data_IF_396472511911
#
_entry.id   IF_396472511911
#
_cell.length_a   1.000
_cell.length_b   1.000
_cell.length_c   1.000
_cell.angle_alpha   90.00
_cell.angle_beta   90.00
_cell.angle_gamma   90.00
#
_symmetry.space_group_name_H-M   'P 1'
#
loop_
_entity.id
_entity.type
_entity.pdbx_description
1 polymer ?
#
# COMPACT_ATOMS: atom_id res chain seq x y z
N UNK A 1 -36.53 -14.56 8.37
CA UNK A 1 -35.26 -14.85 9.32
C UNK A 1 -35.87 -15.59 10.64
N UNK A 2 -34.99 -16.27 11.10
CA UNK A 2 -34.67 -16.89 12.35
C UNK A 2 -35.08 -16.04 13.45
N UNK A 3 -36.31 -16.36 14.38
CA UNK A 3 -36.42 -15.95 15.40
C UNK A 3 -35.34 -15.56 15.95
N UNK A 4 -34.68 -14.58 17.00
CA UNK A 4 -33.74 -14.85 18.36
C UNK A 4 -34.23 -15.57 19.30
N UNK A 5 -34.05 -16.40 20.05
CA UNK A 5 -34.13 -17.18 20.97
C UNK A 5 -34.47 -15.97 22.08
N UNK A 6 -35.76 -16.14 22.60
CA UNK A 6 -36.00 -15.70 24.18
C UNK A 6 -35.32 -15.59 25.37
N UNK A 7 -34.93 -16.83 25.68
CA UNK A 7 -34.54 -17.53 27.13
C UNK A 7 -32.83 -17.80 26.07
N UNK A 8 -32.25 -17.15 26.88
CA UNK A 8 -30.01 -17.45 26.09
C UNK A 8 -29.91 -19.37 26.28
N UNK A 9 -28.79 -19.45 25.73
CA UNK A 9 -28.84 -20.93 25.06
C UNK A 9 -27.58 -21.15 26.29
N UNK A 10 -28.11 -22.77 26.60
CA UNK A 10 -27.68 -23.42 28.28
C UNK A 10 -29.05 -23.71 29.42
N UNK A 11 -29.97 -22.53 28.58
CA UNK A 11 -30.95 -22.57 29.76
C UNK A 11 -32.21 -22.65 29.11
N UNK A 12 -33.19 -23.62 30.06
CA UNK A 12 -34.66 -23.68 29.22
C UNK A 12 -35.75 -23.60 30.68
N UNK A 13 -37.32 -23.56 30.00
CA UNK A 13 -38.05 -22.99 30.64
C UNK A 13 -38.83 -24.13 31.87
N UNK A 14 -38.82 -24.69 32.69
CA UNK A 14 -39.55 -26.08 32.91
C UNK A 14 -40.12 -25.75 34.74
N UNK A 15 -41.46 -25.98 34.31
CA UNK A 15 -42.54 -25.77 35.77
C UNK A 15 -42.81 -24.38 36.06
N UNK A 16 -42.09 -23.04 35.04
CA UNK A 16 -42.17 -21.58 35.39
C UNK A 16 -41.01 -21.05 36.22
N UNK A 17 -40.23 -22.24 36.05
CA UNK A 17 -38.56 -21.95 36.32
C UNK A 17 -37.62 -21.82 35.07
N UNK A 18 -36.64 -21.32 35.50
CA UNK A 18 -35.29 -21.14 34.52
C UNK A 18 -34.41 -22.28 35.05
N UNK A 19 -34.22 -23.38 34.17
CA UNK A 19 -33.56 -24.86 34.80
C UNK A 19 -32.47 -24.54 33.56
N UNK A 20 -31.46 -25.08 33.97
CA UNK A 20 -30.04 -25.82 32.83
C UNK A 20 -30.77 -26.97 31.88
N UNK A 21 -30.29 -27.15 30.55
CA UNK A 21 -30.43 -27.60 29.84
C UNK A 21 -28.95 -28.52 29.54
N UNK A 22 -28.27 -29.81 30.05
CA UNK A 22 -27.04 -30.40 30.07
C UNK A 22 -26.49 -30.17 28.39
N UNK A 23 -26.56 -30.48 27.95
CA UNK A 23 -26.19 -30.61 26.72
C UNK A 23 -26.14 -28.90 26.18
N UNK A 24 -26.81 -28.14 26.26
CA UNK A 24 -26.30 -26.51 25.94
C UNK A 24 -25.29 -25.97 27.17
N UNK A 25 -25.28 -26.14 27.99
CA UNK A 25 -25.03 -26.04 28.86
C UNK A 25 -23.23 -26.50 28.90
N UNK A 26 -22.80 -27.63 28.64
CA UNK A 26 -21.70 -28.32 27.71
C UNK A 26 -20.85 -27.44 26.31
N UNK A 27 -22.08 -27.01 25.78
CA UNK A 27 -21.56 -26.46 24.52
C UNK A 27 -21.24 -24.65 25.11
N UNK A 28 -21.70 -24.31 26.01
CA UNK A 28 -21.60 -22.71 26.38
C UNK A 28 -20.19 -22.81 27.44
N UNK A 29 -19.96 -24.27 28.22
CA UNK A 29 -18.52 -23.96 28.54
C UNK A 29 -17.55 -24.38 27.67
N UNK A 30 -17.82 -25.02 26.61
CA UNK A 30 -16.57 -25.44 25.63
C UNK A 30 -16.11 -24.66 24.67
N UNK A 31 -17.96 -23.51 24.52
CA UNK A 31 -17.15 -22.69 23.49
C UNK A 31 -16.43 -21.32 24.21
N UNK A 32 -16.71 -21.12 25.90
CA UNK A 32 -15.87 -20.29 25.99
C UNK A 32 -14.28 -21.19 26.54
N UNK A 33 -13.87 -21.99 26.62
CA UNK A 33 -12.79 -23.02 26.44
C UNK A 33 -12.18 -22.98 25.26
N UNK A 34 -12.47 -23.52 24.09
CA UNK A 34 -12.16 -23.01 22.58
C UNK A 34 -11.45 -21.85 22.15
N UNK A 35 -12.70 -20.80 22.64
CA UNK A 35 -12.31 -19.42 22.55
C UNK A 35 -11.36 -18.98 23.14
N UNK A 36 -10.83 -19.54 24.35
CA UNK A 36 -9.72 -18.99 25.35
C UNK A 36 -8.33 -19.74 24.58
N UNK A 37 -8.45 -21.00 24.41
CA UNK A 37 -7.19 -21.55 23.46
C UNK A 37 -7.03 -20.91 22.35
N UNK A 38 -7.58 -19.84 21.43
CA UNK A 38 -7.70 -18.96 20.52
C UNK A 38 -8.05 -19.46 19.40
N UNK A 39 -9.08 -20.44 18.88
CA UNK A 39 -9.72 -21.10 17.96
C UNK A 39 -10.57 -19.64 17.44
N UNK A 40 -10.74 -19.41 16.37
CA UNK A 40 -11.91 -18.33 15.97
C UNK A 40 -13.34 -18.91 16.26
N UNK A 41 -14.10 -17.69 16.49
CA UNK A 41 -15.63 -17.72 16.22
C UNK A 41 -16.48 -18.94 14.99
N UNK A 42 -15.72 -19.11 13.86
CA UNK A 42 -16.51 -19.65 12.92
C UNK A 42 -15.64 -20.62 12.99
N UNK A 43 -14.78 -21.32 13.57
CA UNK A 43 -14.18 -22.78 14.16
C UNK A 43 -14.74 -23.31 14.77
N UNK A 44 -15.10 -22.46 15.81
CA UNK A 44 -16.09 -22.91 16.97
C UNK A 44 -17.58 -23.05 16.59
N UNK A 45 -17.84 -22.24 15.63
CA UNK A 45 -19.21 -22.60 14.96
C UNK A 45 -19.52 -23.34 13.92
N UNK A 46 -17.96 -24.26 13.82
CA UNK A 46 -18.13 -25.48 12.56
C UNK A 46 -18.00 -26.95 13.73
N UNK A 47 -17.51 -26.46 15.02
CA UNK A 47 -16.59 -27.57 16.13
C UNK A 47 -18.43 -28.11 16.29
N UNK A 48 -19.46 -27.03 16.71
CA UNK A 48 -20.77 -27.30 17.35
C UNK A 48 -21.69 -27.86 16.58
N UNK A 49 -21.23 -27.61 15.04
CA UNK A 49 -22.23 -28.72 13.72
C UNK A 49 -21.75 -29.63 13.78
N UNK A 50 -20.38 -29.99 13.72
CA UNK A 50 -19.69 -31.39 14.38
C UNK A 50 -20.73 -32.45 14.93
N UNK A 51 -20.28 -31.62 16.53
CA UNK A 51 -21.07 -32.60 17.04
C UNK A 51 -22.56 -32.32 17.34
N UNK A 52 -23.14 -32.31 16.35
CA UNK A 52 -24.64 -32.65 16.48
C UNK A 52 -25.42 -31.28 17.67
N UNK A 53 -25.13 -30.72 17.93
CA UNK A 53 -25.53 -29.66 18.96
C UNK A 53 -26.06 -28.52 18.69
N UNK A 54 -27.31 -28.52 18.47
CA UNK A 54 -28.77 -27.58 17.97
C UNK A 54 -28.78 -26.56 18.70
N UNK A 55 -28.72 -25.23 18.22
CA UNK A 55 -28.87 -24.18 18.47
C UNK A 55 -30.23 -23.69 18.57
N UNK A 56 -31.15 -24.30 17.58
CA UNK A 56 -32.45 -24.31 17.81
C UNK A 56 -33.25 -25.52 17.51
N UNK A 57 -34.57 -25.42 17.56
CA UNK A 57 -35.07 -26.47 17.35
C UNK A 57 -35.66 -26.80 15.34
N UNK A 58 -34.84 -25.87 15.13
CA UNK A 58 -35.11 -25.56 13.66
C UNK A 58 -34.05 -26.15 12.32
N UNK A 59 -33.20 -25.81 12.84
CA UNK A 59 -31.62 -25.75 11.93
C UNK A 59 -30.25 -26.53 12.95
N UNK A 60 -29.95 -27.06 12.20
CA UNK A 60 -28.67 -27.84 13.05
C UNK A 60 -27.14 -26.51 12.30
N UNK A 61 -27.75 -25.73 11.63
CA UNK A 61 -26.52 -24.46 11.45
C UNK A 61 -25.99 -23.57 12.40
N UNK A 62 -24.63 -23.80 12.49
CA UNK A 62 -24.09 -22.66 13.41
C UNK A 62 -23.57 -21.75 12.52
N UNK A 63 -23.52 -20.54 12.90
CA UNK A 63 -22.47 -19.63 12.55
C UNK A 63 -22.00 -18.71 13.45
N UNK A 64 -20.79 -17.88 13.20
CA UNK A 64 -19.98 -16.57 14.37
C UNK A 64 -20.33 -16.19 14.92
N UNK A 65 -21.82 -15.69 14.45
CA UNK A 65 -22.56 -14.59 15.50
C UNK A 65 -23.35 -15.19 16.57
N UNK A 66 -23.70 -16.35 16.78
CA UNK A 66 -24.01 -17.37 17.60
C UNK A 66 -23.44 -17.73 18.49
N UNK A 67 -21.89 -17.72 18.09
CA UNK A 67 -20.89 -17.95 18.99
C UNK A 67 -20.65 -16.62 19.62
N UNK A 68 -20.55 -15.28 18.93
CA UNK A 68 -20.25 -14.27 19.62
C UNK A 68 -21.18 -13.77 20.82
N UNK A 69 -22.59 -14.15 20.21
CA UNK A 69 -23.99 -14.10 21.29
C UNK A 69 -23.89 -14.61 22.94
N UNK A 70 -23.18 -16.22 22.10
CA UNK A 70 -22.69 -16.62 23.68
C UNK A 70 -21.59 -16.04 24.62
N UNK A 71 -20.91 -16.00 24.02
CA UNK A 71 -19.41 -15.38 24.80
C UNK A 71 -19.78 -13.73 25.30
N UNK A 72 -20.49 -13.16 24.33
CA UNK A 72 -20.98 -11.56 25.33
C UNK A 72 -21.92 -11.48 26.32
N UNK A 73 -23.05 -12.75 26.22
CA UNK A 73 -24.09 -12.52 27.53
C UNK A 73 -23.77 -12.77 28.46
N UNK A 74 -23.61 -11.73 29.44
CA UNK A 74 -23.15 -11.29 31.00
C UNK A 74 -24.29 -12.62 31.89
N UNK A 75 -25.21 -13.07 31.14
CA UNK A 75 -26.25 -14.29 31.90
C UNK A 75 -25.55 -15.21 32.48
N UNK A 76 -24.48 -15.74 31.63
CA UNK A 76 -24.24 -16.46 32.09
C UNK A 76 -23.23 -16.99 33.43
N UNK A 77 -23.07 -15.35 34.11
CA UNK A 77 -22.31 -15.31 35.31
C UNK A 77 -23.39 -15.61 36.56
N UNK A 78 -24.70 -15.72 36.39
CA UNK A 78 -25.27 -15.97 37.05
C UNK A 78 -26.11 -15.14 37.64
N UNK A 79 -27.24 -15.08 37.96
CA UNK A 79 -28.15 -13.35 38.96
C UNK A 79 -29.42 -14.54 39.26
N UNK A 80 -30.38 -13.74 40.39
CA UNK A 80 -31.65 -13.80 40.55
C UNK A 80 -32.79 -15.39 39.98
N UNK A 81 -32.33 -15.04 38.68
CA UNK A 81 -33.44 -15.65 37.45
C UNK A 81 -32.24 -16.54 36.92
N UNK A 82 -30.93 -16.81 36.16
CA UNK A 82 -30.39 -17.75 35.73
C UNK A 82 -29.20 -18.38 36.43
N UNK A 83 -29.03 -19.59 36.53
CA UNK A 83 -28.05 -20.25 37.43
C UNK A 83 -26.53 -19.87 36.65
N UNK A 84 -25.77 -19.57 37.23
CA UNK A 84 -23.82 -19.17 36.35
C UNK A 84 -24.09 -20.56 36.32
N UNK A 85 -23.66 -20.34 34.76
CA UNK A 85 -22.54 -21.53 33.96
C UNK A 85 -20.99 -21.34 33.74
N UNK A 86 -20.75 -19.80 33.65
CA UNK A 86 -19.34 -19.38 33.83
C UNK A 86 -18.95 -18.84 35.25
N UNK A 87 -17.67 -18.72 35.19
CA UNK A 87 -16.83 -17.99 36.05
C UNK A 87 -16.71 -16.60 36.05
N UNK A 88 -16.46 -15.61 36.68
CA UNK A 88 -16.14 -14.13 36.30
C UNK A 88 -14.93 -14.33 35.58
N UNK A 89 -13.33 -14.77 36.41
CA UNK A 89 -12.53 -14.91 35.15
C UNK A 89 -12.51 -15.35 34.27
N UNK A 90 -13.37 -16.54 33.68
CA UNK A 90 -13.48 -16.85 32.38
C UNK A 90 -13.88 -15.90 31.55
N UNK A 91 -15.32 -15.07 31.96
CA UNK A 91 -16.00 -14.55 31.41
C UNK A 91 -15.01 -13.17 30.66
N UNK A 92 -14.29 -12.29 32.11
CA UNK A 92 -13.85 -11.48 32.08
C UNK A 92 -12.44 -11.63 30.96
N UNK A 93 -11.88 -12.56 31.01
CA UNK A 93 -10.65 -13.47 29.95
C UNK A 93 -11.14 -13.22 28.64
N UNK A 94 -12.20 -14.26 28.72
CA UNK A 94 -12.97 -13.79 26.93
C UNK A 94 -13.02 -12.55 26.58
N UNK A 95 -14.17 -11.75 27.37
CA UNK A 95 -14.20 -10.24 26.96
C UNK A 95 -12.60 -9.53 26.75
N UNK A 96 -11.81 -9.50 27.32
CA UNK A 96 -10.47 -9.02 27.27
C UNK A 96 -10.03 -9.69 25.64
N UNK A 97 -9.59 -10.78 25.82
CA UNK A 97 -9.51 -11.61 24.39
C UNK A 97 -9.85 -10.95 23.25
N UNK A 98 -11.36 -10.54 23.72
CA UNK A 98 -12.50 -10.14 22.00
C UNK A 98 -11.97 -8.66 21.97
N UNK A 99 -12.05 -7.82 23.18
CA UNK A 99 -11.81 -6.56 23.25
C UNK A 99 -10.37 -6.18 22.80
N UNK A 100 -9.09 -6.95 23.12
CA UNK A 100 -7.81 -6.91 22.40
C UNK A 100 -7.37 -7.41 21.09
N UNK A 101 -8.50 -8.09 20.70
CA UNK A 101 -8.61 -8.66 18.97
C UNK A 101 -9.30 -7.27 18.32
N UNK A 102 -10.30 -6.68 19.04
CA UNK A 102 -11.15 -5.99 18.30
C UNK A 102 -10.70 -4.34 18.41
N UNK A 103 -9.25 -3.97 19.25
CA UNK A 103 -8.54 -2.69 19.48
C UNK A 103 -7.51 -3.40 18.85
N UNK A 104 -6.71 -4.20 18.51
CA UNK A 104 -5.58 -4.15 17.76
C UNK A 104 -5.98 -4.47 16.52
N UNK A 105 -6.05 -3.09 15.84
CA UNK A 105 -5.74 -2.78 14.88
C UNK A 105 -3.91 -2.82 14.24
N UNK A 106 -3.92 -3.42 13.61
CA UNK A 106 -2.10 -3.56 13.78
C UNK A 106 -1.87 -1.93 12.49
N UNK A 107 -1.65 -1.43 13.63
CA UNK A 107 -1.36 0.28 13.25
C UNK A 107 -0.19 -0.31 12.03
N UNK A 108 -0.72 0.20 10.63
CA UNK A 108 0.45 -0.08 9.71
C UNK A 108 1.73 1.19 10.39
N UNK A 109 3.11 0.30 10.12
CA UNK A 109 4.43 0.43 11.07
C UNK A 109 4.29 2.08 10.05
N UNK A 110 4.35 3.01 11.04
CA UNK A 110 4.70 4.77 10.56
C UNK A 110 5.52 5.01 8.94
N UNK A 111 6.63 4.00 8.97
CA UNK A 111 7.67 3.56 7.69
C UNK A 111 6.73 3.22 6.73
N UNK A 112 6.09 2.14 6.92
CA UNK A 112 5.48 1.98 5.87
C UNK A 112 4.19 3.09 5.68
N UNK A 113 3.74 4.09 6.44
CA UNK A 113 3.17 5.20 5.97
C UNK A 113 3.41 5.91 5.07
N UNK A 114 4.75 6.03 5.11
CA UNK A 114 5.18 6.86 4.57
C UNK A 114 6.18 6.29 2.92
N UNK A 115 5.69 5.33 2.77
CA UNK A 115 6.08 4.27 1.68
C UNK A 115 4.52 4.60 0.54
N UNK A 116 3.51 4.20 1.30
CA UNK A 116 2.43 4.30 0.99
C UNK A 116 1.86 5.43 0.60
N UNK A 117 2.05 6.87 1.26
CA UNK A 117 1.83 8.20 0.93
C UNK A 117 2.99 8.53 -0.78
N UNK A 118 3.38 7.66 -0.94
CA UNK A 118 4.30 7.83 -2.18
C UNK A 118 4.35 6.88 -3.26
N UNK A 119 3.53 5.93 -3.48
CA UNK A 119 3.28 4.79 -3.93
C UNK A 119 2.01 5.34 -4.94
N UNK A 120 2.24 5.02 -6.20
CA UNK A 120 1.45 5.34 -7.38
C UNK A 120 1.57 4.59 -8.45
N UNK A 121 -0.07 4.45 -9.32
CA UNK A 121 -0.19 3.32 -10.16
C UNK A 121 0.75 4.41 -11.28
N UNK A 122 1.20 3.71 -12.32
CA UNK A 122 1.94 4.36 -13.75
C UNK A 122 1.09 4.19 -14.97
N UNK A 123 -0.25 3.45 -14.59
CA UNK A 123 -1.25 3.95 -15.75
C UNK A 123 -2.17 4.49 -15.18
N UNK A 124 -2.80 4.83 -14.40
CA UNK A 124 -3.58 6.18 -13.62
C UNK A 124 -3.18 6.98 -12.81
N UNK A 125 -2.32 7.29 -12.70
CA UNK A 125 -1.63 7.92 -11.83
C UNK A 125 -2.38 8.03 -10.31
N UNK A 126 -2.91 7.19 -9.86
CA UNK A 126 -4.15 6.79 -9.03
C UNK A 126 -2.85 6.55 -7.53
N UNK A 127 -2.65 6.87 -6.27
CA UNK A 127 -2.45 6.38 -5.38
C UNK A 127 -2.91 4.44 -4.86
N UNK A 128 -2.27 4.00 -5.23
CA UNK A 128 -2.21 2.52 -4.83
C UNK A 128 -2.69 2.53 -3.80
N UNK A 129 -3.56 1.74 -3.12
CA UNK A 129 -3.72 1.12 -1.97
C UNK A 129 -3.38 -0.56 -1.72
N UNK A 130 -2.61 0.11 -0.08
CA UNK A 130 -2.32 -1.48 0.93
C UNK A 130 -3.72 -1.46 1.48
N UNK A 131 -4.16 -3.45 1.04
CA UNK A 131 -5.24 -3.75 1.48
C UNK A 131 -4.79 -5.40 2.55
N UNK A 132 -4.84 -5.34 3.88
CA UNK A 132 -4.34 -6.28 4.59
C UNK A 132 -4.20 -5.86 6.07
N UNK A 133 -3.59 -6.95 7.13
CA UNK A 133 -3.48 -6.60 8.61
C UNK A 133 -4.13 -7.82 9.04
N UNK A 134 -3.74 -8.02 10.13
CA UNK A 134 -4.63 -8.81 11.63
C UNK A 134 -4.71 -10.25 11.30
N UNK A 135 -5.70 -10.57 9.66
CA UNK A 135 -5.91 -11.51 9.88
C UNK A 135 -5.61 -12.27 7.98
N UNK A 136 -5.20 -11.02 7.18
CA UNK A 136 -5.07 -11.32 5.90
C UNK A 136 -3.78 -10.86 5.42
N UNK A 137 -2.86 -11.81 4.57
CA UNK A 137 -2.13 -11.38 3.50
C UNK A 137 -2.21 -10.39 2.75
N UNK A 138 -1.20 -9.78 3.27
CA UNK A 138 -1.07 -8.22 2.97
C UNK A 138 -0.90 -7.93 1.27
N UNK A 139 -1.52 -6.72 0.82
CA UNK A 139 -1.41 -6.64 -0.70
C UNK A 139 -1.21 -5.31 -1.36
N UNK A 140 -1.05 -4.80 -2.42
CA UNK A 140 -0.95 -3.34 -2.95
C UNK A 140 -2.16 -4.11 -4.46
N UNK A 141 -2.71 -2.85 -4.72
CA UNK A 141 -4.08 -2.50 -5.77
C UNK A 141 -3.83 -1.04 -5.86
N UNK A 142 -4.25 -1.13 -7.44
CA UNK A 142 -5.06 -0.04 -8.10
C UNK A 142 -6.55 -0.29 -8.10
N UNK A 143 -6.93 1.22 -7.28
CA UNK A 143 -8.85 1.15 -6.54
C UNK A 143 -9.35 1.77 -7.66
N UNK A 144 -8.79 2.65 -8.00
CA UNK A 144 -9.55 3.62 -9.40
C UNK A 144 -10.46 2.68 -10.28
N UNK A 145 -11.72 3.31 -10.23
CA UNK A 145 -12.74 2.37 -10.67
C UNK A 145 -12.73 2.19 -12.16
N UNK A 146 -11.48 3.40 -12.81
CA UNK A 146 -11.13 3.32 -14.07
C UNK A 146 -10.00 3.15 -14.75
N UNK A 147 -9.64 2.31 -13.60
CA UNK A 147 -8.04 1.22 -14.20
C UNK A 147 -8.31 -0.12 -13.63
N UNK A 148 -7.39 -0.61 -14.29
CA UNK A 148 -7.44 -2.24 -13.97
C UNK A 148 -6.49 -2.95 -12.23
N UNK A 149 -6.96 -3.73 -11.70
CA UNK A 149 -6.30 -4.38 -10.84
C UNK A 149 -4.86 -5.18 -11.28
N UNK A 150 -4.49 -4.91 -10.42
CA UNK A 150 -2.69 -5.61 -10.51
C UNK A 150 -3.24 -7.21 -10.47
N UNK A 151 -2.28 -7.75 -11.50
CA UNK A 151 -2.76 -9.23 -12.31
C UNK A 151 -1.88 -10.16 -10.96
N UNK A 152 -0.98 -9.67 -10.47
CA UNK A 152 0.12 -9.94 -9.46
C UNK A 152 -0.38 -9.90 -7.66
N UNK A 153 0.17 -10.43 -6.87
CA UNK A 153 0.73 -10.02 -5.71
C UNK A 153 1.63 -9.32 -5.07
N UNK A 154 1.29 -7.74 -5.51
CA UNK A 154 2.35 -7.02 -4.89
C UNK A 154 2.69 -7.34 -3.21
N UNK A 155 3.64 -7.39 -2.18
CA UNK A 155 3.93 -7.37 -1.35
C UNK A 155 4.47 -5.96 -0.70
N UNK A 156 5.11 -6.02 0.53
CA UNK A 156 5.15 -4.14 1.23
C UNK A 156 7.37 -4.76 1.15
N UNK A 157 7.27 -5.87 1.14
CA UNK A 157 8.92 -6.52 1.09
C UNK A 157 9.35 -6.24 -0.75
N UNK A 158 8.39 -6.20 -1.56
CA UNK A 158 8.50 -6.56 -3.36
C UNK A 158 8.77 -4.62 -2.93
N UNK A 159 8.45 -3.45 -3.07
CA UNK A 159 8.50 -2.18 -2.83
C UNK A 159 9.98 -1.81 -2.17
N UNK A 160 9.83 -2.21 -0.84
CA UNK A 160 10.61 -1.84 0.06
C UNK A 160 11.98 -2.60 -0.43
N UNK A 161 12.44 -3.34 -1.21
CA UNK A 161 13.49 -4.09 -2.08
C UNK A 161 14.10 -3.28 -3.19
N UNK A 162 12.85 -2.89 -3.93
CA UNK A 162 12.94 -2.03 -5.55
C UNK A 162 13.51 -0.98 -5.01
N UNK A 163 13.08 -0.35 -4.17
CA UNK A 163 13.08 1.79 -3.49
C UNK A 163 14.77 1.24 -3.20
N UNK A 164 15.35 0.30 -2.28
CA UNK A 164 16.44 -0.13 -1.19
C UNK A 164 17.44 0.14 -2.41
N UNK A 165 17.40 -1.16 -3.87
CA UNK A 165 17.95 -1.44 -4.75
C UNK A 165 18.12 -0.41 -5.50
N UNK A 166 17.43 0.73 -5.61
CA UNK A 166 17.71 2.13 -6.37
C UNK A 166 18.05 2.83 -5.96
N UNK A 167 17.79 3.04 -4.74
CA UNK A 167 18.74 4.15 -3.91
C UNK A 167 20.47 3.65 -4.09
N UNK A 168 20.72 2.34 -3.69
CA UNK A 168 21.78 1.54 -3.96
C UNK A 168 22.61 1.79 -5.35
N UNK A 169 21.47 1.67 -6.19
CA UNK A 169 22.12 1.97 -7.89
C UNK A 169 22.56 3.34 -7.80
N UNK A 170 22.02 4.09 -7.00
CA UNK A 170 22.42 5.85 -7.45
C UNK A 170 23.53 6.48 -6.01
N UNK A 171 23.68 5.67 -5.75
CA UNK A 171 24.68 5.29 -4.61
C UNK A 171 26.51 5.01 -5.70
N UNK A 172 26.18 4.04 -5.75
CA UNK A 172 26.93 3.33 -6.52
C UNK A 172 27.17 4.05 -7.86
N UNK A 173 26.33 4.53 -8.46
CA UNK A 173 26.54 5.39 -10.02
C UNK A 173 25.76 6.43 -9.54
N UNK A 174 26.31 8.02 -9.26
CA UNK A 174 26.04 8.70 -9.44
C UNK A 174 25.50 9.64 -10.67
N UNK A 175 25.99 8.67 -11.97
CA UNK A 175 25.35 9.32 -13.21
C UNK A 175 23.80 9.20 -13.63
N UNK A 176 23.28 8.15 -12.84
CA UNK A 176 21.75 8.07 -12.56
C UNK A 176 20.85 8.98 -11.96
N UNK A 177 21.47 10.44 -11.31
CA UNK A 177 20.73 11.34 -10.75
C UNK A 177 21.14 12.72 -12.14
N UNK A 178 21.29 12.65 -12.62
CA UNK A 178 21.97 13.47 -14.20
C UNK A 178 20.76 14.01 -14.36
N UNK A 179 19.96 15.29 -14.19
CA UNK A 179 18.77 15.65 -15.38
C UNK A 179 19.37 16.39 -16.22
N UNK A 180 18.95 16.29 -17.27
CA UNK A 180 19.47 16.83 -18.25
C UNK A 180 18.46 18.44 -18.94
N UNK A 181 17.79 18.96 -17.65
CA UNK A 181 17.44 20.57 -18.19
C UNK A 181 18.13 21.57 -17.65
N UNK A 182 18.32 22.49 -18.90
CA UNK A 182 18.98 23.60 -18.10
C UNK A 182 18.39 24.58 -16.77
N UNK A 183 19.33 24.84 -16.08
CA UNK A 183 18.23 26.16 -15.02
C UNK A 183 17.22 27.12 -15.29
N UNK A 184 17.58 27.53 -16.37
CA UNK A 184 16.83 28.41 -16.87
C UNK A 184 16.93 28.54 -18.23
N UNK A 185 16.16 28.78 -19.38
CA UNK A 185 16.22 29.22 -20.86
C UNK A 185 15.10 29.97 -20.47
N UNK A 186 16.29 31.04 -21.64
CA UNK A 186 15.20 31.94 -21.77
C UNK A 186 14.71 32.07 -23.73
N UNK A 187 13.46 31.76 -23.74
CA UNK A 187 12.83 31.53 -24.75
C UNK A 187 12.10 32.91 -26.09
N UNK A 188 12.90 34.19 -26.33
CA UNK A 188 12.03 35.38 -26.74
C UNK A 188 11.10 35.00 -27.60
N UNK A 189 9.66 35.99 -27.44
CA UNK A 189 9.19 36.23 -28.24
C UNK A 189 9.09 37.08 -29.69
N UNK A 190 8.68 36.77 -30.70
CA UNK A 190 8.96 38.23 -32.03
C UNK A 190 8.21 39.19 -31.45
N UNK A 191 7.34 39.27 -30.12
CA UNK A 191 7.04 40.45 -30.01
C UNK A 191 7.14 41.18 -28.45
N UNK A 192 8.29 40.50 -27.64
CA UNK A 192 9.33 41.02 -27.16
C UNK A 192 10.72 41.92 -27.80
N UNK A 193 10.32 41.03 -29.40
CA UNK A 193 12.11 41.27 -30.19
C UNK A 193 11.06 42.96 -30.51
N UNK A 194 10.22 43.35 -31.20
CA UNK A 194 9.41 44.24 -31.26
C UNK A 194 9.28 45.38 -30.06
N UNK A 195 8.94 45.23 -29.13
CA UNK A 195 8.48 45.52 -27.83
C UNK A 195 10.10 46.42 -27.35
N UNK A 196 11.45 45.85 -27.58
CA UNK A 196 12.66 46.30 -27.24
C UNK A 196 13.12 46.59 -28.79
N UNK A 197 12.53 46.64 -29.95
CA UNK A 197 12.75 48.05 -30.86
C UNK A 197 11.94 49.17 -30.97
N UNK A 198 10.97 49.57 -30.29
CA UNK A 198 9.71 50.56 -29.81
C UNK A 198 10.54 51.01 -28.89
N UNK A 199 11.24 50.90 -27.77
CA UNK A 199 11.59 51.27 -26.82
C UNK A 199 13.40 51.93 -26.93
N UNK A 200 13.91 51.14 -27.98
CA UNK A 200 15.12 51.72 -28.55
C UNK A 200 14.79 53.64 -29.52
N UNK A 201 13.63 53.14 -30.29
CA UNK A 201 13.45 54.21 -31.30
C UNK A 201 12.44 55.50 -30.22
N UNK A 202 11.85 55.24 -29.09
CA UNK A 202 11.63 55.93 -28.24
C UNK A 202 12.46 56.77 -27.75
N UNK A 203 13.62 56.03 -27.34
CA UNK A 203 15.13 56.89 -26.48
C UNK A 203 16.22 57.63 -27.21
N UNK A 204 16.08 56.85 -28.73
CA UNK A 204 16.57 57.73 -29.78
C UNK A 204 15.62 59.26 -29.93
N UNK A 205 14.47 59.54 -29.63
CA UNK A 205 13.91 60.25 -30.20
C UNK A 205 14.80 61.98 -29.45
N UNK A 206 14.40 63.31 -30.44
CA UNK A 206 15.12 64.55 -29.57
C UNK A 206 13.83 64.97 -28.52
N UNK A 207 13.24 64.48 -28.46
CA UNK A 207 12.02 65.00 -27.25
C UNK A 207 11.58 63.50 -26.47
N UNK A 208 12.01 63.21 -25.27
CA UNK A 208 12.30 61.71 -25.21
C UNK A 208 11.13 62.31 -23.64
N UNK A 209 10.31 61.61 -23.74
CA UNK A 209 8.90 61.06 -22.52
C UNK A 209 9.63 60.39 -20.97
N UNK A 210 10.59 60.14 -20.30
CA UNK A 210 10.71 59.79 -19.73
C UNK A 210 10.00 59.13 -18.61
N UNK A 211 8.87 58.89 -18.36
CA UNK A 211 7.63 58.23 -17.97
C UNK A 211 7.09 57.31 -18.33
N UNK A 212 7.16 57.48 -19.70
CA UNK A 212 6.39 56.81 -20.62
C UNK A 212 7.35 55.68 -20.95
N UNK A 213 8.84 56.21 -21.21
CA UNK A 213 9.99 55.47 -21.64
C UNK A 213 10.28 54.20 -20.54
N UNK A 214 10.17 54.69 -18.99
CA UNK A 214 10.34 53.88 -18.06
C UNK A 214 9.14 53.12 -17.97
N UNK A 215 8.30 53.50 -18.57
CA UNK A 215 6.78 52.22 -17.91
C UNK A 215 7.22 51.07 -19.29
N UNK A 216 7.51 51.71 -20.28
CA UNK A 216 8.04 50.59 -21.30
C UNK A 216 8.68 49.40 -21.04
N UNK A 217 9.71 50.15 -20.44
CA UNK A 217 11.04 49.14 -19.79
C UNK A 217 10.77 48.16 -18.75
N UNK A 218 9.38 48.68 -17.87
CA UNK A 218 9.03 47.78 -16.89
C UNK A 218 8.04 46.43 -18.04
N UNK A 219 7.35 47.19 -18.63
CA UNK A 219 6.43 46.52 -19.50
C UNK A 219 7.39 45.14 -20.40
N UNK A 220 8.44 45.63 -20.67
CA UNK A 220 9.58 44.52 -21.81
C UNK A 220 9.93 43.52 -20.16
N UNK A 221 10.39 44.34 -19.29
CA UNK A 221 10.95 43.32 -18.36
C UNK A 221 10.04 42.35 -17.78
N UNK A 222 8.86 43.12 -17.49
CA UNK A 222 7.95 41.65 -17.23
C UNK A 222 7.69 40.50 -17.86
N UNK A 223 7.86 41.02 -19.61
CA UNK A 223 7.58 40.33 -20.47
C UNK A 223 8.53 39.52 -20.78
N UNK A 224 9.87 39.96 -20.49
CA UNK A 224 10.91 38.31 -20.60
C UNK A 224 10.79 37.58 -19.35
N UNK A 225 10.97 38.22 -18.65
CA UNK A 225 10.52 37.02 -16.89
C UNK A 225 9.35 36.36 -17.62
N UNK A 226 8.47 36.71 -18.23
CA UNK A 226 7.35 35.77 -18.67
C UNK A 226 7.40 34.69 -19.33
N UNK A 227 8.86 34.43 -19.97
CA UNK A 227 9.47 33.95 -21.50
C UNK A 227 10.74 33.09 -20.80
N UNK A 228 11.16 33.32 -18.99
CA UNK A 228 12.17 32.56 -19.02
C UNK A 228 11.13 30.99 -17.99
N UNK A 229 12.05 29.97 -18.10
CA UNK A 229 11.45 28.78 -17.48
C UNK A 229 12.26 28.74 -16.47
N UNK A 230 12.17 28.30 -15.28
CA UNK A 230 13.08 28.12 -14.07
C UNK A 230 13.01 26.49 -14.25
N UNK A 231 14.10 25.85 -13.91
CA UNK A 231 14.03 24.34 -13.46
C UNK A 231 14.89 23.95 -12.39
N UNK A 232 14.70 23.89 -11.18
CA UNK A 232 15.12 23.41 -9.97
C UNK A 232 15.63 22.00 -9.94
N UNK A 233 15.49 21.46 -11.41
CA UNK A 233 16.32 19.99 -11.28
C UNK A 233 17.81 19.87 -10.84
N UNK A 234 18.42 20.89 -11.30
CA UNK A 234 19.98 20.81 -11.30
C UNK A 234 20.19 20.80 -9.87
N UNK A 235 19.69 21.71 -9.10
CA UNK A 235 20.00 21.94 -7.67
C UNK A 235 19.74 20.62 -6.75
N UNK A 236 18.59 20.21 -7.00
CA UNK A 236 17.90 18.61 -6.53
C UNK A 236 18.79 17.58 -6.99
N UNK A 237 19.18 17.84 -7.79
CA UNK A 237 20.72 16.24 -8.48
C UNK A 237 21.40 16.70 -7.40
N UNK A 238 22.42 17.96 -7.60
CA UNK A 238 23.46 18.60 -6.66
C UNK A 238 22.99 18.14 -5.08
N UNK A 239 21.84 18.11 -4.61
CA UNK A 239 21.41 17.98 -3.02
C UNK A 239 21.88 16.57 -2.69
N UNK A 240 20.84 15.47 -3.84
CA UNK A 240 20.75 14.67 -3.98
C UNK A 240 22.39 13.72 -3.89
N UNK A 241 23.13 14.23 -4.60
CA UNK A 241 24.48 14.00 -4.83
C UNK A 241 25.23 14.37 -3.59
N UNK A 242 25.10 15.13 -2.81
CA UNK A 242 25.89 15.31 -1.71
C UNK A 242 25.51 14.44 -0.05
N UNK A 243 24.05 14.33 -0.91
CA UNK A 243 23.24 13.11 0.37
C UNK A 243 23.71 11.84 0.01
N UNK A 244 23.75 11.54 -0.93
CA UNK A 244 23.89 9.98 -1.40
C UNK A 244 25.87 9.88 -1.44
N UNK A 245 26.55 10.88 -1.20
CA UNK A 245 28.34 10.93 -1.74
C UNK A 245 28.35 9.91 -0.21
N UNK A 246 28.77 10.05 0.56
CA UNK A 246 29.33 9.15 1.40
C UNK A 246 28.34 7.85 2.22
N UNK A 247 27.41 7.76 1.62
CA UNK A 247 26.21 6.60 2.16
C UNK A 247 27.19 5.26 1.44
N UNK A 248 27.51 4.50 2.27
CA UNK A 248 27.43 3.26 1.72
C UNK A 248 26.35 2.85 1.72
N UNK A 249 26.36 1.32 0.93
CA UNK A 249 25.02 0.39 0.18
C UNK A 249 24.66 0.06 1.85
N UNK A 250 23.02 0.55 1.44
CA UNK A 250 22.54 0.32 2.54
C UNK A 250 21.39 -1.39 2.72
N UNK A 251 21.13 -1.76 4.08
CA UNK A 251 20.97 -3.51 4.10
C UNK A 251 19.57 -3.48 4.09
N UNK A 252 19.37 -2.31 5.12
CA UNK A 252 18.03 -1.83 5.07
C UNK A 252 17.29 -0.46 4.62
N UNK A 253 16.09 -0.08 4.07
CA UNK A 253 15.46 0.91 3.83
C UNK A 253 15.77 1.78 4.88
N UNK A 254 16.58 3.37 4.95
CA UNK A 254 16.36 4.32 5.86
C UNK A 254 15.59 4.89 5.32
N UNK A 255 14.27 5.12 6.12
CA UNK A 255 13.34 6.16 5.66
C UNK A 255 12.83 7.50 5.78
N UNK A 256 14.00 7.85 6.54
CA UNK A 256 14.64 9.76 6.55
C UNK A 256 15.60 9.36 5.15
N UNK A 257 16.45 8.52 4.67
CA UNK A 257 16.90 8.81 3.47
C UNK A 257 15.67 8.70 2.23
N UNK A 258 14.75 7.60 2.57
CA UNK A 258 14.08 7.73 1.19
C UNK A 258 13.14 8.97 0.84
N UNK A 259 12.87 9.06 2.25
CA UNK A 259 11.74 10.61 2.09
C UNK A 259 12.83 12.17 2.12
N UNK A 260 14.05 12.24 1.77
CA UNK A 260 14.81 13.33 1.02
C UNK A 260 14.55 12.92 -0.48
N UNK A 261 14.94 11.13 -0.65
CA UNK A 261 15.58 11.14 -2.31
C UNK A 261 14.58 10.79 -2.96
N UNK A 262 13.52 10.59 -2.82
CA UNK A 262 12.41 9.59 -3.62
C UNK A 262 10.69 10.51 -3.49
N UNK A 263 10.85 11.17 -4.34
CA UNK A 263 9.70 12.19 -4.49
C UNK A 263 8.41 10.67 -4.62
N UNK A 264 8.18 9.83 -5.62
CA UNK A 264 7.15 8.74 -5.86
C UNK A 264 7.75 7.80 -5.93
N UNK A 265 7.08 6.98 -5.86
CA UNK A 265 7.29 5.13 -6.22
C UNK A 265 6.04 5.29 -7.57
N UNK A 266 6.51 4.58 -8.38
CA UNK A 266 5.56 3.99 -9.81
C UNK A 266 5.67 2.75 -9.54
N UNK A 267 4.31 1.92 -9.90
CA UNK A 267 3.97 0.47 -9.88
C UNK A 267 3.01 0.42 -11.20
N UNK A 268 3.88 -0.21 -11.99
CA UNK A 268 2.83 -1.03 -13.26
C UNK A 268 2.22 -2.09 -13.27
N UNK A 269 1.09 -2.43 -14.01
CA UNK A 269 0.11 -3.80 -14.02
C UNK A 269 1.30 -4.25 -14.57
N UNK A 270 2.22 -4.27 -15.11
CA UNK A 270 3.41 -5.40 -15.38
C UNK A 270 4.36 -5.35 -14.46
N UNK A 271 4.22 -5.56 -13.45
CA UNK A 271 5.08 -5.39 -12.33
C UNK A 271 6.44 -4.37 -12.38
N UNK A 272 6.60 -3.89 -13.18
CA UNK A 272 7.56 -2.88 -13.40
C UNK A 272 7.29 -1.34 -11.95
N UNK A 273 8.52 -1.56 -11.01
CA UNK A 273 8.39 -0.27 -9.78
C UNK A 273 9.93 0.52 -10.27
N UNK A 274 9.59 1.46 -10.66
CA UNK A 274 10.14 3.12 -10.44
C UNK A 274 10.10 3.64 -9.46
N UNK A 275 11.35 4.18 -8.95
CA UNK A 275 11.64 5.31 -8.34
C UNK A 275 11.39 6.38 -8.90
N UNK A 276 10.40 7.76 -8.47
CA UNK A 276 11.00 9.09 -8.96
C UNK A 276 11.84 9.64 -7.88
N UNK A 277 13.23 10.15 -8.29
CA UNK A 277 13.59 11.00 -7.54
C UNK A 277 12.85 12.54 -7.30
N UNK A 278 13.52 13.33 -6.25
CA UNK A 278 13.35 14.45 -6.25
C UNK A 278 13.61 15.45 -6.69
N UNK A 279 14.42 15.35 -7.91
CA UNK A 279 14.85 15.97 -9.16
C UNK A 279 14.07 15.81 -10.35
N UNK A 280 13.34 14.40 -9.86
CA UNK A 280 12.37 14.17 -11.47
C UNK A 280 12.91 13.01 -11.92
N UNK A 281 13.80 12.46 -12.00
CA UNK A 281 14.62 11.52 -12.24
C UNK A 281 13.93 10.22 -12.16
N UNK A 282 13.36 9.07 -12.99
CA UNK A 282 13.02 7.99 -12.86
C UNK A 282 13.96 7.17 -13.33
N UNK A 283 14.23 6.32 -11.95
CA UNK A 283 15.09 4.95 -12.13
C UNK A 283 14.56 3.63 -11.81
N UNK A 284 14.16 2.74 -12.66
CA UNK A 284 13.31 1.79 -12.83
C UNK A 284 14.37 0.27 -11.60
N UNK A 285 13.54 0.02 -10.62
CA UNK A 285 14.44 -1.26 -10.56
C UNK A 285 14.58 -2.40 -11.19
N UNK A 286 15.86 -2.78 -11.26
CA UNK A 286 16.25 -4.14 -12.41
C UNK A 286 16.58 -5.17 -11.72
N UNK A 287 15.66 -6.13 -11.90
CA UNK A 287 15.63 -7.08 -10.16
C UNK A 287 15.96 -8.06 -11.66
N UNK A 288 17.16 -8.80 -11.94
CA UNK A 288 16.93 -9.81 -12.97
C UNK A 288 16.44 -10.67 -12.61
N UNK A 289 15.24 -11.01 -13.39
CA UNK A 289 14.88 -12.21 -12.69
C UNK A 289 15.40 -13.63 -12.75
N UNK A 290 15.82 -14.33 -11.77
CA UNK A 290 16.55 -15.74 -11.97
C UNK A 290 15.23 -16.23 -11.90
N UNK A 291 15.41 -16.86 -13.94
CA UNK A 291 13.63 -17.60 -14.08
C UNK A 291 14.47 -18.76 -13.29
N UNK A 292 13.61 -19.32 -12.24
CA UNK A 292 13.78 -20.59 -11.41
C UNK A 292 12.43 -21.14 -12.79
N UNK A 293 12.92 -22.33 -13.25
CA UNK A 293 12.40 -22.71 -14.29
C UNK A 293 11.29 -23.41 -13.36
N UNK A 294 10.02 -23.31 -14.18
CA UNK A 294 9.01 -24.37 -14.34
C UNK A 294 7.77 -24.32 -15.76
N UNK A 295 8.03 -25.00 -16.36
CA UNK A 295 7.10 -25.27 -17.53
C UNK A 295 6.74 -24.65 -18.24
N UNK A 296 7.18 -24.71 -19.77
CA UNK A 296 7.24 -25.07 -21.06
C UNK A 296 7.73 -26.29 -21.38
N UNK A 297 6.62 -27.46 -21.09
CA UNK A 297 6.89 -28.71 -22.13
C UNK A 297 6.08 -28.08 -23.55
N UNK A 298 7.04 -27.65 -24.30
CA UNK A 298 6.33 -27.35 -25.63
C UNK A 298 7.65 -28.41 -26.98
N UNK A 299 7.39 -29.61 -26.84
CA UNK A 299 7.96 -30.23 -28.19
C UNK A 299 7.79 -30.00 -29.20
N UNK A 300 8.47 -29.25 -29.88
CA UNK A 300 8.49 -29.20 -31.27
C UNK A 300 10.21 -29.80 -31.63
N UNK A 301 10.23 -31.02 -32.42
CA UNK A 301 11.73 -31.41 -32.55
C UNK A 301 11.21 -30.69 -34.60
N UNK A 302 12.57 -29.91 -34.53
CA UNK A 302 13.36 -29.59 -35.84
C UNK A 302 14.61 -29.85 -35.61
N UNK A 303 14.54 -31.55 -36.69
CA UNK A 303 16.09 -31.34 -36.76
C UNK A 303 16.62 -30.30 -37.41
N UNK A 304 17.49 -30.38 -37.11
CA UNK A 304 18.79 -29.37 -38.00
C UNK A 304 20.36 -30.23 -38.32
N UNK A 305 20.56 -31.04 -39.48
CA UNK A 305 21.54 -31.65 -39.60
C UNK A 305 22.81 -30.67 -39.43
N UNK A 306 23.79 -31.24 -38.84
CA UNK A 306 24.92 -31.19 -38.54
C UNK A 306 25.30 -31.69 -39.56
N UNK A 307 25.90 -30.65 -40.86
CA UNK A 307 26.87 -31.01 -41.48
C UNK A 307 28.26 -30.57 -40.89
N UNK A 308 29.61 -31.20 -40.89
CA UNK A 308 30.82 -30.18 -40.23
C UNK A 308 31.33 -30.22 -41.75
N UNK A 309 31.91 -29.21 -41.85
CA UNK A 309 33.04 -28.72 -42.90
C UNK A 309 34.10 -28.80 -42.63
N UNK A 310 34.82 -30.05 -42.65
CA UNK A 310 36.33 -30.37 -42.54
C UNK A 310 37.16 -29.48 -43.81
N UNK A 311 37.92 -28.89 -42.76
CA UNK A 311 39.13 -28.22 -43.88
C UNK A 311 40.22 -28.74 -44.13
N UNK A 312 40.63 -29.61 -44.64
CA UNK A 312 41.84 -30.03 -45.38
C UNK A 312 42.31 -28.76 -46.35
N UNK A 313 43.96 -28.79 -46.15
CA UNK A 313 44.62 -28.62 -46.64
C UNK A 313 45.84 -29.90 -46.47
N UNK A 314 46.24 -30.65 -47.31
CA UNK A 314 47.08 -31.63 -47.34
C UNK A 314 46.27 -33.18 -47.39
#
# INVERSE_FOLDING_TARGET
>A
MAKNRTIPFGYCMKNGEITTEPKEVYAVVTIFDEYLEGRSLSEIAKLMQTEKIRYNAVSDKWNKNMVKRIIENDKYLGNDTYPQLITDDIFKRANEKRVKKATTLDLIPDDLQKIRKRTYCTECGHRLSRIGGNSKYEKWDCRNPDCYKLEFRLTDQMIIGAVLNVLNSAIVNPSLLESGGEISTYSPTADIVRKQNEINHMTDSPQVDFDRVKAEIFRLAEMKYDCCTYNESPQKTEELRNLLENNKQLNILDIGLFEACVSRIWISHFCTIEAELINGVRIKNITEKVKTSRSENNVHSTQCNDNPCESADS
#
